data_IF_595117860111
#
_entry.id   IF_595117860111
#
_cell.length_a   1.000
_cell.length_b   1.000
_cell.length_c   1.000
_cell.angle_alpha   90.00
_cell.angle_beta   90.00
_cell.angle_gamma   90.00
#
_symmetry.space_group_name_H-M   'P 1'
#
loop_
_entity.id
_entity.type
_entity.pdbx_description
1 polymer ?
#
# COMPACT_ATOMS: atom_id res chain seq x y z
N UNK A 1 7.84 -0.29 9.76
CA UNK A 1 6.53 0.27 9.44
C UNK A 1 5.53 -0.34 9.35
N UNK A 2 4.45 -0.64 10.16
CA UNK A 2 2.89 -1.36 10.08
C UNK A 2 2.11 -0.95 8.93
N UNK A 3 2.00 -1.43 8.03
CA UNK A 3 1.20 -0.53 6.97
C UNK A 3 0.05 -1.70 7.18
N UNK A 4 -0.99 -0.80 7.00
CA UNK A 4 -2.81 -1.00 6.74
C UNK A 4 -3.03 -1.80 5.57
N UNK A 5 -3.46 -3.16 5.21
CA UNK A 5 -3.26 -3.60 4.12
C UNK A 5 -4.73 -3.25 3.67
N UNK A 6 -5.05 -2.40 3.87
CA UNK A 6 -6.51 -2.35 3.39
C UNK A 6 -6.59 -0.99 2.29
N UNK A 7 -6.99 -1.01 1.17
CA UNK A 7 -7.09 -0.11 0.06
C UNK A 7 -7.58 1.18 0.57
N UNK A 8 -7.29 2.21 0.64
CA UNK A 8 -7.78 3.60 1.26
C UNK A 8 -8.58 4.10 0.44
N UNK A 9 -9.03 3.41 -1.12
CA UNK A 9 -10.25 3.98 -1.88
C UNK A 9 -11.63 3.21 -1.60
N UNK A 10 -11.47 2.02 -1.45
CA UNK A 10 -12.64 1.14 -1.11
C UNK A 10 -12.77 0.19 0.21
N UNK A 11 -11.46 0.03 0.83
CA UNK A 11 -11.46 -1.03 1.84
C UNK A 11 -11.33 -2.28 1.67
N UNK A 12 -10.96 -2.74 0.28
CA UNK A 12 -10.43 -4.07 -0.30
C UNK A 12 -9.11 -4.18 0.63
N UNK A 13 -9.11 -5.85 0.12
CA UNK A 13 -7.57 -6.10 1.10
C UNK A 13 -6.45 -5.72 -0.26
N UNK A 14 -5.29 -5.65 0.54
CA UNK A 14 -4.49 -5.03 -0.74
C UNK A 14 -3.09 -6.26 -0.39
N UNK A 15 -2.48 -7.03 -1.31
CA UNK A 15 -1.70 -8.07 -1.10
C UNK A 15 -0.44 -7.41 -1.67
N UNK A 16 0.62 -8.09 -1.20
CA UNK A 16 2.18 -7.98 -1.83
C UNK A 16 2.32 -8.67 -3.04
N UNK A 17 2.33 -7.83 -4.01
CA UNK A 17 3.41 -8.49 -5.39
C UNK A 17 4.55 -8.88 -5.57
N UNK A 18 5.16 -10.29 -5.51
CA UNK A 18 6.55 -10.31 -5.28
C UNK A 18 7.60 -9.70 -6.64
N UNK A 19 6.50 -9.95 -7.68
CA UNK A 19 7.17 -9.43 -8.88
C UNK A 19 7.96 -7.99 -9.14
N UNK A 20 6.63 -6.90 -8.74
CA UNK A 20 6.45 -5.70 -9.04
C UNK A 20 6.87 -5.16 -7.73
N UNK A 21 7.28 -5.64 -6.50
CA UNK A 21 7.60 -5.30 -5.10
C UNK A 21 6.90 -4.35 -4.91
N UNK A 22 5.75 -4.06 -4.98
CA UNK A 22 4.52 -3.06 -4.87
C UNK A 22 2.98 -3.80 -4.38
N UNK A 23 2.41 -3.02 -3.65
CA UNK A 23 1.43 -3.12 -3.03
C UNK A 23 0.20 -3.14 -4.02
N UNK A 24 -0.70 -3.99 -4.41
CA UNK A 24 -1.82 -3.55 -5.96
C UNK A 24 -2.81 -4.19 -5.31
N UNK A 25 -4.06 -3.44 -5.01
CA UNK A 25 -5.11 -3.56 -4.99
C UNK A 25 -5.77 -4.06 -6.23
N UNK A 26 -6.56 -5.63 -5.89
CA UNK A 26 -7.23 -6.33 -7.16
C UNK A 26 -8.65 -5.44 -7.55
N UNK A 27 -9.31 -4.63 -6.99
CA UNK A 27 -10.11 -4.52 -6.41
C UNK A 27 -10.50 -2.96 -8.25
N UNK A 28 -9.72 -2.53 -7.99
CA UNK A 28 -9.53 -1.27 -9.12
C UNK A 28 -8.61 -0.65 -8.91
N UNK A 29 -7.27 -1.53 -9.12
CA UNK A 29 -6.14 -1.26 -9.31
C UNK A 29 -5.17 -0.28 -9.04
N UNK A 30 -5.51 0.33 -7.66
CA UNK A 30 -4.80 1.12 -6.50
C UNK A 30 -3.52 0.30 -6.73
N UNK A 31 -2.32 0.84 -6.77
CA UNK A 31 -0.80 0.16 -6.29
C UNK A 31 0.22 1.64 -5.54
N UNK A 32 0.59 1.10 -4.40
CA UNK A 32 1.59 1.34 -3.80
C UNK A 32 2.92 0.85 -3.57
N UNK A 33 3.85 1.51 -3.24
CA UNK A 33 5.37 0.81 -3.17
C UNK A 33 5.28 0.29 -1.89
N UNK A 34 6.59 -0.42 -1.54
CA UNK A 34 7.24 -0.98 -0.66
C UNK A 34 6.77 -0.18 0.71
N UNK A 35 7.14 0.88 0.91
CA UNK A 35 6.49 1.78 1.64
C UNK A 35 4.99 1.89 2.00
N UNK A 36 4.42 1.97 1.29
CA UNK A 36 2.78 2.19 0.74
C UNK A 36 2.42 3.24 0.68
N UNK A 37 3.06 4.04 -0.07
CA UNK A 37 3.16 5.51 -0.86
C UNK A 37 2.41 5.42 -2.03
N UNK A 38 1.38 6.07 -2.39
CA UNK A 38 1.00 5.92 -3.52
C UNK A 38 1.72 5.92 -5.12
N UNK A 39 1.20 5.24 -5.92
CA UNK A 39 2.06 4.64 -7.64
C UNK A 39 0.85 5.49 -8.26
N UNK A 40 -0.07 4.26 -8.18
CA UNK A 40 -1.44 4.09 -9.30
C UNK A 40 -2.62 3.92 -9.03
N UNK A 41 -3.76 4.60 -9.56
CA UNK A 41 -5.29 3.68 -9.43
C UNK A 41 -5.81 5.01 -8.28
N UNK A 42 -6.78 4.66 -8.27
CA UNK A 42 -7.94 5.73 -7.82
C UNK A 42 -7.91 5.84 -6.00
N UNK A 43 -6.77 5.59 -5.75
CA UNK A 43 -6.76 6.08 -3.90
C UNK A 43 -6.38 6.82 -4.16
N UNK A 44 -6.76 8.15 -2.64
CA UNK A 44 -7.01 9.09 -2.70
C UNK A 44 -5.43 9.51 -1.86
N UNK A 45 -4.64 8.80 -1.39
CA UNK A 45 -3.42 8.56 -0.71
C UNK A 45 -2.77 7.19 -0.68
N UNK A 46 -1.53 7.11 0.20
CA UNK A 46 -0.82 5.92 0.14
C UNK A 46 -1.57 5.27 1.77
N UNK A 47 -1.04 3.85 1.71
CA UNK A 47 -1.55 2.94 2.46
C UNK A 47 -1.44 3.99 3.60
N UNK A 48 -2.80 3.62 4.33
CA UNK A 48 -2.52 4.27 5.94
C UNK A 48 -1.45 2.95 6.88
N UNK A 49 -1.41 3.18 8.12
CA UNK A 49 -0.63 2.65 8.40
C UNK A 49 -0.96 2.33 10.29
N UNK A 50 -0.54 1.76 10.96
CA UNK A 50 -0.50 1.48 12.71
C UNK A 50 0.30 1.40 13.39
N UNK A 51 0.14 2.64 14.18
CA UNK A 51 0.86 2.49 15.60
C UNK A 51 2.13 2.20 15.56
N UNK A 52 3.84 2.16 15.76
CA UNK A 52 4.03 0.55 16.47
C UNK A 52 4.69 1.74 17.59
N UNK A 53 5.50 0.73 18.71
CA UNK A 53 6.43 0.98 19.55
C UNK A 53 7.36 -0.07 19.67
N UNK A 54 8.29 0.38 21.02
CA UNK A 54 9.50 -0.53 20.81
C UNK A 54 9.83 -0.50 22.28
N UNK A 55 9.54 -2.14 22.75
CA UNK A 55 9.75 -2.10 24.34
C UNK A 55 10.91 -3.49 24.60
N UNK A 56 12.40 -2.62 24.71
CA UNK A 56 12.95 -3.65 24.75
C UNK A 56 13.84 -3.94 23.28
N UNK A 57 13.66 -5.28 23.08
CA UNK A 57 13.76 -5.81 21.74
C UNK A 57 12.47 -6.23 21.19
N UNK A 58 11.65 -5.63 21.46
CA UNK A 58 10.43 -6.14 20.65
C UNK A 58 9.52 -5.32 20.55
N UNK A 59 9.38 -5.47 19.01
CA UNK A 59 8.12 -3.90 18.38
C UNK A 59 6.68 -4.62 18.72
N UNK A 60 6.28 -3.38 18.63
CA UNK A 60 4.42 -3.74 19.20
C UNK A 60 3.60 -2.93 18.20
N UNK A 61 2.96 -3.68 17.63
CA UNK A 61 1.90 -2.90 16.80
C UNK A 61 0.56 -2.79 17.52
N UNK A 62 0.14 -1.57 17.71
CA UNK A 62 -1.15 -0.52 17.66
C UNK A 62 -1.98 -0.49 16.71
N UNK A 63 -2.86 -1.86 16.88
CA UNK A 63 -3.71 -1.97 15.55
C UNK A 63 -4.95 -1.09 15.82
N UNK A 64 -5.27 -0.52 17.52
CA UNK A 64 -6.26 0.49 17.53
C UNK A 64 -5.95 1.37 16.86
N UNK A 65 -4.34 2.03 16.79
CA UNK A 65 -4.39 3.49 16.26
C UNK A 65 -3.71 3.72 15.51
N UNK A 66 -4.51 3.93 14.31
CA UNK A 66 -4.49 4.23 12.40
C UNK A 66 -3.56 5.42 12.13
N UNK A 67 -2.19 5.70 11.89
CA UNK A 67 -1.80 6.63 10.91
C UNK A 67 -1.96 7.06 9.64
N UNK A 68 -2.59 7.93 9.08
CA UNK A 68 -3.15 8.39 7.90
C UNK A 68 -2.17 7.92 7.06
N UNK A 69 -2.11 7.61 5.77
CA UNK A 69 -1.12 7.10 5.00
C UNK A 69 -0.43 8.57 4.03
N UNK A 70 0.45 8.58 3.36
CA UNK A 70 1.01 9.74 2.93
C UNK A 70 -0.01 10.34 1.93
N UNK A 71 0.16 11.71 1.51
CA UNK A 71 -0.77 12.14 0.26
C UNK A 71 -0.05 11.46 -0.67
N UNK A 72 -1.14 12.05 -2.15
CA UNK A 72 -0.59 11.37 -3.70
C UNK A 72 1.20 12.30 -3.97
N UNK A 73 1.49 11.81 -4.64
CA UNK A 73 2.38 12.75 -4.73
C UNK A 73 4.03 12.10 -3.88
N UNK A 74 3.42 11.96 -2.55
CA UNK A 74 4.75 11.51 -1.66
C UNK A 74 5.48 10.55 -2.46
N UNK A 75 6.82 10.31 -2.45
CA UNK A 75 7.94 9.36 -3.05
C UNK A 75 9.50 9.63 -1.96
N UNK A 76 9.45 9.35 -0.91
CA UNK A 76 10.20 9.38 -0.22
C UNK A 76 11.80 8.27 -0.40
N UNK A 77 10.69 7.22 -1.37
CA UNK A 77 11.96 5.68 -1.26
C UNK A 77 12.30 6.16 -3.01
N UNK A 78 11.97 6.85 -3.96
CA UNK A 78 12.52 6.55 -4.84
C UNK A 78 12.23 5.37 -5.68
N UNK A 79 11.18 4.08 -5.26
CA UNK A 79 11.19 3.03 -5.83
C UNK A 79 10.29 2.64 -6.93
N UNK A 80 11.30 2.28 -8.20
CA UNK A 80 10.35 2.32 -9.14
C UNK A 80 9.63 0.87 -9.18
N UNK A 81 8.83 0.65 -10.55
CA UNK A 81 8.66 -0.72 -10.63
C UNK A 81 9.62 -1.85 -10.94
N UNK A 82 9.75 -2.62 -10.04
CA UNK A 82 10.79 -4.16 -10.17
C UNK A 82 10.75 -5.01 -10.89
N UNK A 83 9.36 -5.39 -11.61
CA UNK A 83 8.88 -6.52 -12.29
C UNK A 83 7.41 -5.84 -12.89
N UNK A 84 6.92 -7.06 -13.50
CA UNK A 84 5.42 -6.78 -14.05
C UNK A 84 4.71 -6.66 -12.79
N UNK A 85 3.46 -6.44 -13.05
CA UNK A 85 1.99 -6.20 -12.12
C UNK A 85 1.78 -7.71 -11.97
N UNK A 86 1.30 -7.81 -10.75
CA UNK A 86 0.72 -9.47 -10.50
C UNK A 86 -1.06 -8.84 -11.19
N UNK A 87 -1.70 -7.93 -10.72
CA UNK A 87 -2.81 -7.31 -11.74
C UNK A 87 -2.83 -6.67 -12.87
N UNK A 88 -3.76 -7.15 -13.45
CA UNK A 88 -3.70 -6.05 -15.07
C UNK A 88 -4.21 -4.53 -15.18
N UNK A 89 -3.70 -4.07 -15.91
CA UNK A 89 -4.12 -2.84 -15.43
C UNK A 89 -3.95 -1.53 -14.59
N UNK A 90 -4.51 -0.55 -14.31
CA UNK A 90 -4.38 0.84 -13.71
C UNK A 90 -5.79 1.02 -13.38
N UNK A 91 -6.36 1.56 -12.12
CA UNK A 91 -7.69 2.18 -12.53
C UNK A 91 -9.03 1.22 -12.85
N UNK A 92 -8.85 -0.12 -12.66
CA UNK A 92 -9.56 -0.89 -12.59
C UNK A 92 -10.59 -1.51 -13.63
N UNK A 93 -9.85 -2.09 -14.27
CA UNK A 93 -10.86 -2.87 -15.22
C UNK A 93 -10.35 -4.26 -15.20
N UNK A 94 -10.13 -5.12 -14.75
CA UNK A 94 -10.16 -5.88 -14.92
C UNK A 94 -11.00 -6.90 -14.77
N UNK A 95 -10.78 -7.52 -15.01
CA UNK A 95 -11.79 -7.88 -15.41
C UNK A 95 -11.58 -8.62 -14.57
N UNK A 96 -11.69 -9.07 -14.39
CA UNK A 96 -11.87 -9.45 -13.99
C UNK A 96 -11.89 -10.01 -13.88
#
# INVERSE_FOLDING_TARGET
MALYQRCVHLGCRVPWCETSQWWECPCHGSKYNHAGEYKEGPAPRGLDRFAIATSGDQVVVDTSRIITGPPRGTNTTGQELEGPHCISGGGGQEKT
#
